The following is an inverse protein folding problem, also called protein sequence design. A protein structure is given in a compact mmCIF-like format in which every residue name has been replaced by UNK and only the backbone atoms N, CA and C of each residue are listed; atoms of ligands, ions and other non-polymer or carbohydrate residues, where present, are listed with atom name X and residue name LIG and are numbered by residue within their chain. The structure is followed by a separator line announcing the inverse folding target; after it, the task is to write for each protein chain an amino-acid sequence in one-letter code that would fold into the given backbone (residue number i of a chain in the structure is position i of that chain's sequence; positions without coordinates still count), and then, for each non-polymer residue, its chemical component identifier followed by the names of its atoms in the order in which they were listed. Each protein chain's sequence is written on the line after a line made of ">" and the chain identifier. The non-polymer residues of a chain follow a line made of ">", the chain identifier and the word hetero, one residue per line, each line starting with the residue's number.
data_IF_760487743024
#
_entry.id   IF_760487743024
#
_cell.length_a   1.000
_cell.length_b   1.000
_cell.length_c   1.000
_cell.angle_alpha   90.00
_cell.angle_beta   90.00
_cell.angle_gamma   90.00
#
_symmetry.space_group_name_H-M   'P 1'
#
loop_
_entity.id
_entity.type
_entity.pdbx_description
1 polymer ?
#
# COMPACT_ATOMS: atom_id res chain seq x y z
N UNK A 1 -38.41 20.47 8.72
CA UNK A 1 -38.05 19.87 9.78
C UNK A 1 -36.79 18.71 9.65
N UNK A 2 -35.65 18.93 9.50
CA UNK A 2 -34.54 17.75 8.87
C UNK A 2 -34.04 17.65 10.77
N UNK A 3 -33.34 16.47 10.78
CA UNK A 3 -33.31 15.44 11.55
C UNK A 3 -31.41 15.54 12.21
N UNK A 4 -30.99 15.78 13.23
CA UNK A 4 -29.82 16.03 13.61
C UNK A 4 -29.04 15.21 13.13
N UNK A 5 -27.86 15.80 12.72
CA UNK A 5 -26.35 15.16 12.80
C UNK A 5 -25.63 14.88 14.10
N UNK A 6 -26.00 13.54 14.52
CA UNK A 6 -25.08 13.28 15.61
C UNK A 6 -24.86 11.82 15.30
N UNK A 7 -23.54 11.53 15.21
CA UNK A 7 -22.34 10.29 14.87
C UNK A 7 -22.19 10.31 13.53
N UNK A 8 -21.21 10.81 12.99
CA UNK A 8 -20.26 10.43 12.10
C UNK A 8 -19.05 10.90 12.99
N UNK A 9 -17.95 10.46 13.45
CA UNK A 9 -17.12 10.72 14.22
C UNK A 9 -16.01 9.91 14.34
N UNK A 10 -15.95 8.56 13.84
CA UNK A 10 -15.16 7.75 13.63
C UNK A 10 -14.56 7.07 12.17
N UNK A 11 -13.54 6.87 12.08
CA UNK A 11 -12.92 6.49 10.40
C UNK A 11 -12.96 7.75 9.50
N UNK A 12 -11.55 8.36 10.13
CA UNK A 12 -10.76 9.12 9.46
C UNK A 12 -9.44 8.89 10.45
N UNK A 13 -8.72 7.60 10.65
CA UNK A 13 -7.50 7.92 11.17
C UNK A 13 -6.49 7.91 9.99
N UNK A 14 -6.12 9.23 9.24
CA UNK A 14 -4.98 9.25 8.03
C UNK A 14 -3.73 9.41 9.28
N UNK A 15 -3.34 8.17 9.77
CA UNK A 15 -2.45 7.70 10.33
C UNK A 15 -1.02 8.00 9.45
N UNK A 16 -0.67 9.09 8.89
CA UNK A 16 0.45 9.14 8.23
C UNK A 16 1.72 8.86 8.78
N UNK A 17 1.79 8.32 9.34
CA UNK A 17 3.37 7.57 10.30
C UNK A 17 3.62 6.34 9.58
N UNK A 18 3.85 6.55 8.34
CA UNK A 18 4.46 5.01 7.75
C UNK A 18 5.67 4.98 8.19
N UNK A 19 5.67 4.47 8.99
CA UNK A 19 7.10 3.61 9.07
C UNK A 19 7.74 2.72 8.49
N UNK A 20 8.71 3.03 7.29
CA UNK A 20 9.24 2.56 6.16
C UNK A 20 10.50 1.73 7.27
N UNK A 21 10.24 0.48 7.44
CA UNK A 21 11.76 -0.40 7.95
C UNK A 21 12.49 -0.87 6.49
N UNK A 22 13.86 0.26 6.62
CA UNK A 22 14.66 -1.02 5.79
C UNK A 22 15.95 -0.94 5.75
N UNK A 23 17.21 -1.89 6.70
CA UNK A 23 18.22 -1.67 6.81
C UNK A 23 19.52 -0.73 6.33
N UNK A 24 20.18 -0.15 7.19
CA UNK A 24 21.45 0.13 7.48
C UNK A 24 23.02 -0.18 7.03
N UNK A 25 23.26 0.96 6.77
CA UNK A 25 24.77 0.56 6.88
C UNK A 25 25.77 2.44 7.39
N UNK A 26 26.68 2.12 7.84
CA UNK A 26 27.19 2.96 8.60
C UNK A 26 28.60 4.19 8.10
N UNK A 27 27.91 5.59 8.44
CA UNK A 27 29.35 6.42 8.57
C UNK A 27 28.93 7.46 9.35
N UNK A 28 30.11 7.80 10.34
CA UNK A 28 30.09 9.06 10.72
C UNK A 28 30.55 10.58 10.42
N UNK A 29 29.60 11.49 10.46
CA UNK A 29 30.25 12.73 10.35
C UNK A 29 30.14 13.97 11.13
N UNK A 30 31.09 15.32 11.43
CA UNK A 30 31.18 15.47 12.13
C UNK A 30 30.21 16.98 12.04
N UNK A 31 29.72 17.52 13.63
CA UNK A 31 28.78 18.86 13.58
C UNK A 31 29.44 20.04 13.37
N UNK A 32 28.53 21.07 12.98
CA UNK A 32 28.89 22.40 13.01
C UNK A 32 27.07 23.04 13.53
N UNK A 33 26.97 24.08 14.81
CA UNK A 33 26.18 24.49 15.20
C UNK A 33 25.39 25.90 14.37
N UNK A 34 24.18 25.75 14.20
CA UNK A 34 23.82 27.04 13.23
C UNK A 34 22.79 27.51 14.75
N UNK A 35 23.23 28.80 14.54
CA UNK A 35 22.14 30.06 15.33
C UNK A 35 20.58 29.75 14.75
N UNK A 36 19.61 30.16 15.27
CA UNK A 36 18.32 30.32 14.84
C UNK A 36 18.41 31.84 13.87
N UNK A 37 18.21 31.59 12.73
CA UNK A 37 17.56 33.17 12.07
C UNK A 37 16.48 33.82 12.59
N UNK A 38 16.56 35.36 12.76
CA UNK A 38 15.06 35.73 12.72
C UNK A 38 14.32 35.78 11.67
N UNK A 39 12.75 34.90 11.53
CA UNK A 39 12.45 34.79 10.59
C UNK A 39 11.86 35.78 9.43
N UNK A 40 12.54 36.40 8.42
CA UNK A 40 11.83 37.10 7.88
C UNK A 40 10.36 36.75 6.87
N UNK A 41 9.36 35.96 7.37
CA UNK A 41 8.64 35.89 6.78
C UNK A 41 7.25 36.66 7.47
N UNK A 42 6.98 37.50 6.16
CA UNK A 42 5.93 38.42 6.82
C UNK A 42 4.34 38.07 6.08
N UNK A 43 3.87 36.98 6.15
CA UNK A 43 3.20 36.38 5.49
C UNK A 43 1.87 36.27 6.86
N UNK A 44 0.60 35.73 6.49
CA UNK A 44 -0.50 36.03 7.55
C UNK A 44 -0.29 34.66 8.60
N UNK A 45 -0.39 34.90 9.79
CA UNK A 45 -0.19 33.96 10.66
C UNK A 45 -2.08 32.43 10.74
N UNK A 46 -1.55 31.62 10.14
CA UNK A 46 -2.41 30.52 10.04
C UNK A 46 -3.03 30.01 11.00
N UNK A 47 -1.80 29.46 12.46
CA UNK A 47 -2.38 28.76 13.51
C UNK A 47 -1.41 29.54 14.78
N UNK A 48 -1.70 29.64 15.95
CA UNK A 48 -1.20 30.17 17.02
C UNK A 48 -1.42 28.91 18.21
N UNK A 49 -0.16 28.82 18.70
CA UNK A 49 -0.29 27.67 19.89
C UNK A 49 1.06 28.51 21.02
N UNK A 50 0.84 27.12 21.99
CA UNK A 50 1.45 27.31 23.27
C UNK A 50 3.04 27.40 22.32
N UNK A 51 4.25 28.25 22.28
CA UNK A 51 5.23 27.93 21.98
C UNK A 51 5.57 28.92 20.96
N UNK A 52 4.42 29.11 19.88
CA UNK A 52 4.82 29.98 18.21
C UNK A 52 3.64 30.09 17.60
N UNK A 53 4.14 30.57 16.07
CA UNK A 53 2.82 30.45 15.29
C UNK A 53 3.55 30.24 14.15
N UNK A 54 2.44 29.42 13.63
CA UNK A 54 2.67 28.83 12.11
C UNK A 54 2.12 30.23 10.85
N UNK A 55 2.65 30.23 10.06
CA UNK A 55 2.82 31.23 9.05
C UNK A 55 2.04 30.28 7.78
N UNK A 56 1.11 31.22 6.96
CA UNK A 56 0.77 31.02 5.45
C UNK A 56 1.75 29.92 4.68
N UNK A 57 3.36 31.02 4.48
CA UNK A 57 4.35 30.65 3.96
C UNK A 57 4.70 28.48 4.49
N UNK A 58 5.21 29.23 6.08
CA UNK A 58 5.25 27.10 6.30
C UNK A 58 4.25 26.24 6.24
N UNK A 59 2.83 26.76 6.78
CA UNK A 59 2.08 25.81 5.82
C UNK A 59 1.84 25.00 4.66
N UNK A 60 2.32 26.46 3.78
CA UNK A 60 2.03 26.12 2.45
C UNK A 60 3.00 25.16 1.88
N UNK A 61 4.57 25.67 2.36
CA UNK A 61 5.72 23.94 2.43
C UNK A 61 5.27 23.26 3.26
N UNK A 62 4.39 23.04 3.91
CA UNK A 62 4.51 21.64 4.52
C UNK A 62 3.59 21.03 3.68
N UNK A 63 2.35 21.68 3.15
CA UNK A 63 1.44 21.03 2.14
C UNK A 63 2.02 20.27 0.61
N UNK A 64 2.79 21.33 0.29
CA UNK A 64 3.87 21.03 -0.97
C UNK A 64 4.45 19.53 -0.49
N UNK A 65 5.28 19.99 0.49
CA UNK A 65 6.33 18.07 1.18
C UNK A 65 5.10 17.03 1.20
N UNK A 66 4.07 17.21 1.94
CA UNK A 66 3.59 16.69 1.97
C UNK A 66 2.39 15.69 0.63
N UNK A 67 2.18 16.98 -0.34
CA UNK A 67 1.32 16.48 -1.61
C UNK A 67 3.30 15.65 -2.78
N UNK A 68 4.71 16.19 -2.43
CA UNK A 68 5.58 15.36 -2.98
C UNK A 68 5.35 13.87 -2.37
N UNK A 69 5.76 13.80 -1.10
CA UNK A 69 5.60 12.40 -0.35
C UNK A 69 4.43 11.70 -0.45
N UNK A 70 3.39 11.83 -0.52
CA UNK A 70 2.45 11.27 -0.77
C UNK A 70 0.96 11.74 -1.47
N UNK A 71 1.39 11.27 -3.16
CA UNK A 71 0.97 12.35 -3.94
C UNK A 71 -0.79 11.60 -4.08
N UNK A 72 -0.78 10.37 -3.59
CA UNK A 72 -2.22 9.39 -3.54
C UNK A 72 -3.01 10.22 -2.52
N UNK A 73 -2.89 11.07 -1.58
CA UNK A 73 -3.65 11.86 -0.66
C UNK A 73 -4.09 13.36 -1.35
N UNK A 74 -3.74 13.93 -2.65
CA UNK A 74 -3.75 15.49 -2.93
C UNK A 74 -4.41 15.95 -3.26
N UNK A 75 -6.02 15.37 -3.53
CA UNK A 75 -7.39 15.05 -3.35
C UNK A 75 -7.74 15.62 -2.04
N UNK A 76 -7.57 14.83 -0.76
CA UNK A 76 -8.07 15.37 0.14
C UNK A 76 -7.28 16.63 1.02
N UNK A 77 -5.89 16.50 0.84
CA UNK A 77 -5.38 18.00 1.21
C UNK A 77 -6.47 19.12 0.79
N UNK A 78 -6.91 18.91 -0.59
CA UNK A 78 -7.80 20.56 -0.87
C UNK A 78 -8.81 20.56 0.23
N UNK A 79 -9.51 19.30 0.57
CA UNK A 79 -10.19 19.98 1.53
C UNK A 79 -10.00 20.43 2.94
N UNK A 80 -11.30 21.30 3.21
CA UNK A 80 -11.15 22.25 4.67
C UNK A 80 -10.57 21.18 5.76
N UNK A 81 -11.33 20.76 6.00
CA UNK A 81 -11.40 19.68 7.00
C UNK A 81 -9.95 19.03 7.19
N UNK A 82 -9.06 18.25 6.23
CA UNK A 82 -8.17 17.80 6.08
C UNK A 82 -7.01 18.57 6.12
N UNK A 83 -7.59 19.98 5.35
CA UNK A 83 -6.00 21.43 5.99
C UNK A 83 -5.95 21.94 7.12
N UNK A 84 -7.48 21.61 7.92
CA UNK A 84 -7.30 22.26 9.39
C UNK A 84 -6.92 20.69 10.31
N UNK A 85 -7.10 19.46 9.92
CA UNK A 85 -6.43 18.33 10.35
C UNK A 85 -4.68 18.79 9.98
N UNK A 86 -4.24 18.92 9.02
CA UNK A 86 -2.26 19.14 8.48
C UNK A 86 -2.19 20.27 9.53
N UNK A 87 -2.37 21.24 9.27
CA UNK A 87 -2.12 22.44 10.57
C UNK A 87 -2.02 22.15 11.99
N UNK A 88 -3.20 21.59 12.37
CA UNK A 88 -2.91 21.14 13.45
C UNK A 88 -2.00 20.00 13.72
N UNK A 89 -1.61 19.02 13.13
CA UNK A 89 -0.40 17.88 12.93
C UNK A 89 0.75 18.86 12.85
N UNK A 90 0.78 20.12 11.92
CA UNK A 90 2.10 20.69 11.66
C UNK A 90 2.16 21.09 13.42
N UNK A 91 1.45 21.93 14.01
CA UNK A 91 1.54 22.36 15.36
C UNK A 91 1.93 21.74 15.89
N UNK A 92 1.44 20.19 15.96
CA UNK A 92 1.76 19.12 17.27
C UNK A 92 3.67 18.96 16.92
N UNK A 93 3.78 18.58 15.93
CA UNK A 93 5.49 18.47 15.23
C UNK A 93 6.51 19.34 15.96
N UNK A 94 6.00 20.68 15.39
CA UNK A 94 6.63 21.81 16.27
C UNK A 94 6.82 21.78 17.36
N UNK A 95 5.94 22.15 17.98
CA UNK A 95 5.49 21.79 19.73
C UNK A 95 6.83 20.90 20.11
N UNK A 96 6.32 19.52 19.85
CA UNK A 96 6.86 18.58 20.24
C UNK A 96 8.42 18.16 20.05
N UNK A 97 8.76 18.88 18.61
CA UNK A 97 10.23 19.10 17.86
C UNK A 97 11.19 19.86 19.21
N UNK A 98 10.68 20.84 19.02
CA UNK A 98 10.95 22.14 19.80
C UNK A 98 11.52 22.08 21.70
N UNK A 99 10.74 20.64 22.24
CA UNK A 99 10.69 20.26 23.33
C UNK A 99 11.33 19.18 23.84
N UNK A 100 11.97 18.04 21.91
CA UNK A 100 13.09 16.90 22.09
C UNK A 100 14.26 17.14 22.78
N UNK A 101 14.67 16.31 23.15
CA UNK A 101 16.10 16.28 23.70
C UNK A 101 17.08 16.59 22.61
N UNK A 102 18.61 17.12 23.18
CA UNK A 102 19.47 17.16 22.09
C UNK A 102 20.04 16.02 21.71
N UNK A 103 19.45 14.73 22.28
CA UNK A 103 20.12 13.36 21.88
C UNK A 103 19.47 12.93 20.75
N UNK A 104 17.86 13.28 20.61
CA UNK A 104 16.52 13.17 20.39
C UNK A 104 16.69 14.13 19.05
N UNK A 105 17.31 15.37 18.98
CA UNK A 105 17.47 15.82 17.73
C UNK A 105 18.33 15.52 16.92
N UNK A 106 19.92 15.21 17.80
CA UNK A 106 20.44 14.15 16.75
C UNK A 106 20.60 12.95 16.13
N UNK A 107 20.23 12.04 16.50
CA UNK A 107 19.49 10.66 15.97
C UNK A 107 18.26 10.89 15.47
N UNK A 108 17.43 12.23 15.18
CA UNK A 108 16.38 12.37 14.37
C UNK A 108 16.73 13.13 13.15
N UNK A 109 17.77 14.15 13.12
CA UNK A 109 18.18 14.05 12.05
C UNK A 109 19.53 13.07 11.20
N UNK A 110 19.79 12.14 11.76
CA UNK A 110 20.42 11.17 11.59
C UNK A 110 19.97 9.95 10.29
N UNK A 111 18.44 9.82 11.26
CA UNK A 111 17.12 9.13 10.25
C UNK A 111 17.12 9.22 9.53
N UNK A 112 16.56 10.95 9.75
CA UNK A 112 15.85 11.47 8.67
C UNK A 112 16.98 11.60 7.18
N UNK A 113 18.42 11.62 7.48
CA UNK A 113 19.52 11.93 6.27
C UNK A 113 19.24 10.58 5.97
N UNK A 114 19.48 9.88 6.21
CA UNK A 114 19.02 8.09 5.81
C UNK A 114 18.25 7.82 5.22
N UNK A 115 17.24 7.83 5.72
CA UNK A 115 15.71 7.90 5.20
C UNK A 115 15.82 9.21 3.57
N UNK A 116 15.74 9.77 3.82
CA UNK A 116 15.86 11.22 2.54
C UNK A 116 16.93 10.37 1.41
N UNK A 117 17.99 9.86 2.02
CA UNK A 117 19.15 9.53 1.17
C UNK A 117 18.47 8.29 0.08
N UNK A 118 18.12 7.32 0.88
CA UNK A 118 17.58 6.46 0.38
C UNK A 118 16.22 6.47 -0.59
N UNK A 119 15.18 7.49 0.09
CA UNK A 119 14.40 7.40 -0.89
C UNK A 119 14.49 8.51 -2.31
N UNK A 120 15.53 9.51 -2.39
CA UNK A 120 16.70 10.71 -3.34
C UNK A 120 16.89 9.04 -4.30
N UNK A 121 17.81 7.88 -3.55
CA UNK A 121 18.50 6.69 -4.22
C UNK A 121 17.59 6.01 -5.01
N UNK A 122 16.36 5.75 -4.79
CA UNK A 122 15.36 4.95 -5.16
C UNK A 122 14.99 5.59 -6.80
N UNK A 123 15.11 6.74 -6.59
CA UNK A 123 14.38 7.70 -8.21
C UNK A 123 15.82 7.81 -9.21
N UNK A 124 15.62 7.89 -10.66
CA UNK A 124 16.22 8.44 -11.25
C UNK A 124 16.89 9.94 -10.74
N UNK A 125 18.00 10.37 -10.79
CA UNK A 125 18.22 11.88 -10.95
C UNK A 125 17.87 12.66 -11.54
N UNK A 126 17.46 13.03 -12.82
CA UNK A 126 16.66 13.65 -13.58
C UNK A 126 14.93 13.62 -12.83
N UNK A 127 14.28 12.86 -12.85
CA UNK A 127 13.35 12.44 -12.15
C UNK A 127 13.05 13.19 -10.67
N UNK A 128 14.02 12.89 -9.72
CA UNK A 128 13.90 13.38 -8.80
C UNK A 128 13.70 15.08 -9.11
N UNK A 129 14.84 15.51 -9.75
CA UNK A 129 15.15 17.28 -9.63
C UNK A 129 13.17 17.86 -10.41
N UNK A 130 13.45 17.23 -11.90
CA UNK A 130 11.55 17.24 -12.20
C UNK A 130 10.39 16.98 -11.01
N UNK A 131 10.52 16.13 -10.13
CA UNK A 131 9.25 16.34 -9.03
C UNK A 131 9.77 16.99 -8.11
N UNK A 132 10.75 17.66 -7.49
CA UNK A 132 10.82 18.84 -6.60
C UNK A 132 10.64 20.22 -7.28
N UNK A 133 10.83 20.69 -8.77
CA UNK A 133 10.36 21.37 -9.84
C UNK A 133 9.13 21.61 -9.85
N UNK A 134 7.99 20.59 -10.11
CA UNK A 134 7.02 19.82 -9.87
C UNK A 134 6.02 20.44 -8.69
N UNK A 135 6.62 20.38 -7.77
CA UNK A 135 6.38 21.00 -6.51
C UNK A 135 7.13 22.34 -5.65
N UNK A 136 7.77 23.03 -6.40
CA UNK A 136 8.36 24.02 -5.92
C UNK A 136 9.17 23.69 -4.70
N UNK A 137 10.09 22.42 -5.04
CA UNK A 137 10.76 22.17 -3.67
C UNK A 137 12.12 21.63 -3.64
N UNK A 138 13.03 21.98 -2.54
CA UNK A 138 14.75 21.67 -2.71
C UNK A 138 14.76 20.62 -1.50
N UNK A 139 15.59 19.92 -1.71
CA UNK A 139 16.20 18.91 -0.88
C UNK A 139 16.26 18.81 0.42
N UNK A 140 16.47 20.22 1.01
CA UNK A 140 16.61 20.37 2.40
C UNK A 140 14.74 20.36 2.62
N UNK A 141 13.76 21.45 1.90
CA UNK A 141 12.36 20.97 2.53
C UNK A 141 12.04 20.08 2.79
N UNK A 142 12.46 18.98 2.47
CA UNK A 142 12.03 17.64 2.42
C UNK A 142 12.72 17.47 3.87
N UNK A 143 14.40 17.14 3.51
CA UNK A 143 15.24 16.73 4.86
C UNK A 143 14.44 17.59 6.05
N UNK A 144 14.77 19.05 6.06
CA UNK A 144 13.89 19.54 7.37
C UNK A 144 12.40 18.67 7.77
N UNK A 145 11.77 18.30 6.98
CA UNK A 145 10.23 18.04 7.42
C UNK A 145 10.73 16.66 8.18
N UNK A 146 11.51 15.84 7.30
CA UNK A 146 11.40 14.40 7.75
C UNK A 146 12.71 14.65 9.18
N UNK A 147 13.60 15.93 9.75
CA UNK A 147 14.06 16.03 10.68
C UNK A 147 13.26 15.61 11.33
N UNK A 148 12.24 16.78 11.30
CA UNK A 148 11.02 17.31 12.48
C UNK A 148 10.42 16.16 12.72
N UNK A 149 10.05 15.50 12.01
CA UNK A 149 9.71 14.18 12.49
C UNK A 149 9.64 12.86 13.01
N UNK A 150 11.62 12.40 12.84
CA UNK A 150 12.15 11.73 13.50
C UNK A 150 12.79 12.22 14.68
N UNK A 151 13.24 13.67 14.70
CA UNK A 151 13.24 14.34 16.06
C UNK A 151 12.00 13.24 17.39
N UNK A 152 10.71 14.15 16.70
CA UNK A 152 9.63 13.44 17.59
C UNK A 152 9.32 11.91 17.82
N UNK A 153 9.47 11.57 16.98
CA UNK A 153 9.37 9.91 16.61
C UNK A 153 11.08 9.39 17.91
N UNK A 154 12.06 10.19 17.49
CA UNK A 154 13.02 9.46 18.74
C UNK A 154 13.07 9.79 19.99
N UNK A 155 12.41 11.14 20.15
CA UNK A 155 12.61 11.81 21.55
C UNK A 155 11.27 10.49 22.00
N UNK A 156 10.11 10.45 21.72
CA UNK A 156 9.16 9.35 21.87
C UNK A 156 9.72 7.91 22.71
N UNK A 157 10.56 7.59 21.82
CA UNK A 157 11.03 6.40 21.91
C UNK A 157 12.05 6.55 22.36
N UNK A 158 12.58 7.45 23.80
CA UNK A 158 13.09 7.49 25.07
C UNK A 158 12.49 6.71 26.02
N UNK A 159 11.00 6.96 25.92
CA UNK A 159 10.10 6.38 26.82
C UNK A 159 9.41 5.16 26.57
N UNK A 160 9.84 4.69 25.61
CA UNK A 160 9.02 3.40 25.50
C UNK A 160 10.55 2.12 25.89
N UNK A 161 9.72 1.40 26.84
CA UNK A 161 10.24 0.13 27.97
C UNK A 161 10.49 -1.00 26.87
N UNK A 162 11.32 -1.94 27.59
CA UNK A 162 11.23 -3.24 26.72
C UNK A 162 10.04 -4.09 27.09
N UNK A 163 9.59 -3.96 28.39
CA UNK A 163 8.10 -4.07 29.01
C UNK A 163 6.77 -3.84 27.73
N UNK A 164 6.62 -2.70 27.34
CA UNK A 164 5.83 -2.60 26.68
C UNK A 164 6.04 -2.62 25.08
N UNK A 165 8.02 -2.95 24.50
CA UNK A 165 7.70 -3.36 23.33
C UNK A 165 7.22 -5.02 23.57
N UNK A 166 7.64 -5.39 24.32
CA UNK A 166 6.64 -7.44 24.61
C UNK A 166 5.52 -7.35 24.59
N UNK A 167 4.30 -6.60 24.81
CA UNK A 167 3.56 -6.21 25.16
C UNK A 167 2.38 -5.94 24.01
N UNK A 168 3.16 -5.32 23.03
CA UNK A 168 2.70 -4.98 21.81
C UNK A 168 2.83 -6.08 21.24
N UNK A 169 4.45 -6.82 21.26
CA UNK A 169 4.04 -7.85 20.24
C UNK A 169 3.60 -8.97 20.76
N UNK A 170 3.10 -9.58 21.61
CA UNK A 170 2.52 -10.36 22.44
C UNK A 170 0.96 -10.34 21.70
N UNK A 171 0.48 -8.48 21.75
CA UNK A 171 -0.84 -8.35 21.21
C UNK A 171 -0.81 -8.95 19.67
N UNK A 172 0.65 -8.49 18.96
CA UNK A 172 0.33 -9.18 17.41
C UNK A 172 1.09 -10.07 17.17
N UNK A 173 1.35 -10.98 18.23
CA UNK A 173 2.40 -12.18 17.91
C UNK A 173 1.81 -13.11 17.25
N UNK A 174 0.78 -12.96 16.21
CA UNK A 174 0.44 -13.89 15.04
C UNK A 174 1.02 -13.18 13.91
N UNK A 175 0.93 -11.74 13.47
CA UNK A 175 1.72 -10.90 12.76
C UNK A 175 3.35 -11.10 12.56
N UNK A 176 3.97 -12.27 13.62
CA UNK A 176 5.36 -12.55 13.61
C UNK A 176 5.75 -13.68 13.50
N UNK A 177 4.57 -14.63 13.06
CA UNK A 177 4.80 -15.90 12.85
C UNK A 177 4.68 -16.26 11.09
N UNK A 178 6.19 -16.94 11.33
CA UNK A 178 6.97 -17.34 9.59
C UNK A 178 6.37 -19.10 9.47
N UNK A 179 5.94 -19.25 8.41
CA UNK A 179 5.80 -20.64 7.87
C UNK A 179 6.84 -21.17 6.48
N UNK A 180 7.14 -22.25 6.23
CA UNK A 180 7.66 -22.98 4.50
C UNK A 180 6.21 -24.04 4.47
N UNK A 181 5.58 -23.06 3.41
CA UNK A 181 4.37 -23.87 3.00
C UNK A 181 4.35 -23.83 1.28
N UNK A 182 4.14 -25.51 0.55
CA UNK A 182 3.85 -25.72 -0.33
C UNK A 182 2.78 -25.65 -0.50
N UNK A 183 2.48 -24.68 -1.68
CA UNK A 183 0.51 -25.01 -2.03
C UNK A 183 0.46 -25.04 -3.90
N UNK A 184 -1.03 -25.79 -3.94
CA UNK A 184 -1.34 -25.67 -5.36
C UNK A 184 -2.33 -24.36 -5.32
N UNK A 185 -2.52 -23.65 -6.09
CA UNK A 185 -3.43 -22.90 -6.68
C UNK A 185 -3.91 -23.04 -7.42
N UNK A 186 -5.77 -23.48 -7.84
CA UNK A 186 -6.27 -23.59 -8.48
C UNK A 186 -7.65 -22.69 -8.39
N UNK A 187 -7.14 -21.53 -9.74
CA UNK A 187 -7.61 -20.01 -9.61
C UNK A 187 -8.97 -20.59 -10.49
N UNK A 188 -9.78 -18.95 -10.17
CA UNK A 188 -11.42 -18.94 -10.83
C UNK A 188 -10.80 -18.66 -12.03
N UNK A 189 -9.92 -18.16 -12.55
CA UNK A 189 -9.29 -17.49 -14.08
C UNK A 189 -8.12 -18.99 -14.65
N UNK A 190 -8.24 -19.57 -15.23
CA UNK A 190 -6.92 -20.25 -15.80
C UNK A 190 -5.45 -19.25 -15.91
N UNK A 191 -4.60 -19.59 -15.32
CA UNK A 191 -3.59 -18.34 -15.89
C UNK A 191 -2.79 -18.81 -17.52
N UNK A 192 -3.21 -20.38 -18.04
CA UNK A 192 -2.33 -20.14 -19.03
C UNK A 192 -3.31 -19.56 -20.45
N UNK A 193 -4.81 -20.28 -19.93
CA UNK A 193 -5.86 -19.39 -20.63
C UNK A 193 -6.35 -18.15 -20.81
N UNK A 194 -6.34 -17.84 -19.71
CA UNK A 194 -6.90 -16.52 -19.30
C UNK A 194 -8.35 -16.55 -19.79
N UNK A 195 -9.05 -18.31 -19.47
CA UNK A 195 -10.39 -18.26 -19.28
C UNK A 195 -11.26 -18.26 -17.96
N UNK A 196 -12.11 -17.52 -17.74
CA UNK A 196 -13.17 -18.16 -16.09
C UNK A 196 -13.42 -18.97 -16.41
N UNK A 197 -13.26 -19.46 -14.90
CA UNK A 197 -13.15 -20.80 -14.31
C UNK A 197 -14.88 -20.50 -13.35
N UNK A 198 -15.48 -21.79 -13.34
CA UNK A 198 -16.48 -21.87 -12.27
C UNK A 198 -16.55 -22.34 -11.13
N UNK A 199 -16.45 -21.76 -9.97
CA UNK A 199 -16.37 -22.53 -8.68
C UNK A 199 -16.01 -23.83 -8.39
N UNK A 200 -17.63 -24.65 -8.84
CA UNK A 200 -17.46 -25.74 -9.23
C UNK A 200 -16.81 -26.92 -9.91
N UNK A 201 -16.07 -26.27 -11.06
CA UNK A 201 -15.25 -26.88 -11.62
C UNK A 201 -13.67 -26.83 -11.25
N UNK A 202 -13.62 -25.06 -10.41
CA UNK A 202 -11.98 -25.08 -9.79
C UNK A 202 -12.31 -26.12 -8.95
N UNK A 203 -13.39 -26.14 -7.82
CA UNK A 203 -13.28 -27.36 -6.67
C UNK A 203 -12.96 -28.62 -7.57
N UNK A 204 -13.74 -28.79 -8.18
CA UNK A 204 -13.20 -30.46 -8.65
C UNK A 204 -11.84 -30.93 -8.99
N UNK A 205 -11.30 -29.79 -9.49
CA UNK A 205 -9.95 -29.75 -10.15
C UNK A 205 -9.08 -30.15 -8.91
N UNK A 206 -9.08 -28.88 -7.78
CA UNK A 206 -8.47 -28.96 -6.52
C UNK A 206 -8.55 -30.93 -5.64
N UNK A 207 -9.83 -31.44 -5.98
CA UNK A 207 -10.00 -32.55 -5.14
C UNK A 207 -9.33 -33.71 -5.96
N UNK A 208 -9.33 -33.27 -7.00
CA UNK A 208 -8.65 -34.25 -8.25
C UNK A 208 -6.90 -34.01 -7.81
N UNK A 209 -6.34 -32.66 -7.53
CA UNK A 209 -5.01 -32.57 -6.83
C UNK A 209 -4.52 -33.21 -6.25
N UNK A 210 -5.91 -33.04 -5.00
CA UNK A 210 -5.54 -33.59 -4.00
C UNK A 210 -5.37 -34.48 -3.38
N UNK A 211 -6.32 -35.34 -4.44
CA UNK A 211 -6.44 -37.01 -4.34
C UNK A 211 -4.99 -37.53 -5.40
N UNK A 212 -4.18 -37.02 -6.03
CA UNK A 212 -2.95 -37.13 -6.53
C UNK A 212 -1.99 -37.05 -5.33
N UNK A 213 -1.75 -35.98 -4.79
CA UNK A 213 -0.77 -35.50 -3.87
C UNK A 213 -1.11 -36.82 -2.78
N UNK A 214 -2.05 -36.86 -2.32
CA UNK A 214 -2.29 -38.03 -1.50
C UNK A 214 -2.01 -38.99 -1.33
N UNK A 215 -2.34 -39.76 -2.94
CA UNK A 215 -1.39 -41.08 -3.36
C UNK A 215 -0.15 -40.96 -3.93
N UNK A 216 0.56 -39.77 -3.23
CA UNK A 216 1.98 -39.90 -3.40
C UNK A 216 2.76 -39.29 -4.88
N UNK A 217 2.29 -38.46 -5.76
CA UNK A 217 2.46 -37.92 -6.53
C UNK A 217 3.44 -36.64 -5.96
N UNK A 218 4.75 -36.47 -6.84
CA UNK A 218 5.70 -35.37 -6.47
C UNK A 218 5.00 -34.06 -6.42
N UNK A 219 5.11 -33.50 -5.33
CA UNK A 219 4.30 -31.86 -4.86
C UNK A 219 5.01 -30.90 -6.43
N UNK A 220 6.48 -30.96 -6.64
CA UNK A 220 6.73 -30.05 -7.32
C UNK A 220 6.22 -30.04 -9.16
N UNK A 221 6.16 -31.13 -9.11
CA UNK A 221 5.54 -31.90 -10.78
C UNK A 221 3.89 -31.18 -10.67
N UNK A 222 3.41 -31.43 -9.71
CA UNK A 222 1.37 -31.50 -9.45
C UNK A 222 1.46 -29.82 -9.76
N UNK A 223 2.31 -28.85 -9.22
CA UNK A 223 2.32 -27.08 -8.90
C UNK A 223 2.36 -27.07 -10.17
N UNK A 224 3.07 -27.64 -11.35
CA UNK A 224 3.74 -26.70 -12.58
C UNK A 224 2.56 -27.70 -13.55
N UNK A 225 2.23 -28.92 -13.27
CA UNK A 225 0.98 -29.10 -13.84
C UNK A 225 -0.33 -28.44 -14.03
N UNK A 226 -0.72 -27.99 -12.32
CA UNK A 226 -2.06 -27.79 -12.21
C UNK A 226 -2.18 -25.92 -11.43
N UNK A 227 -0.98 -25.59 -11.06
CA UNK A 227 -1.05 -24.34 -10.13
C UNK A 227 -1.03 -23.19 -11.10
N UNK A 228 -2.13 -22.48 -10.79
CA UNK A 228 -2.44 -20.80 -11.45
C UNK A 228 -1.68 -19.82 -10.94
N UNK A 229 -0.96 -20.37 -9.51
CA UNK A 229 0.11 -19.16 -9.05
C UNK A 229 1.38 -19.27 -9.58
N UNK A 230 1.34 -18.57 -10.44
CA UNK A 230 2.91 -18.31 -11.74
C UNK A 230 3.98 -17.50 -10.88
N UNK A 231 3.62 -17.27 -9.61
CA UNK A 231 5.15 -16.69 -8.70
C UNK A 231 5.38 -17.70 -8.06
N UNK A 232 4.84 -18.67 -7.86
CA UNK A 232 5.27 -19.87 -6.89
C UNK A 232 5.92 -21.14 -7.73
N UNK A 233 5.60 -21.04 -8.80
CA UNK A 233 5.42 -22.62 -9.50
C UNK A 233 7.32 -23.03 -9.80
N UNK A 234 7.68 -21.73 -9.89
CA UNK A 234 9.27 -21.69 -9.99
C UNK A 234 9.85 -22.84 -9.42
N UNK A 235 9.14 -22.32 -7.77
CA UNK A 235 10.01 -22.83 -6.83
C UNK A 235 9.05 -24.28 -6.09
N UNK A 236 8.43 -24.76 -7.17
CA UNK A 236 7.34 -25.70 -6.78
C UNK A 236 6.60 -25.37 -5.64
N UNK A 237 5.56 -24.41 -5.68
CA UNK A 237 4.52 -24.31 -4.90
C UNK A 237 5.31 -23.70 -3.77
N UNK A 238 6.66 -23.27 -3.50
CA UNK A 238 7.42 -22.98 -2.25
C UNK A 238 7.12 -21.63 -1.94
N UNK A 239 6.43 -21.22 -0.50
CA UNK A 239 6.55 -20.17 0.14
C UNK A 239 7.49 -20.46 1.07
N UNK A 240 8.80 -20.12 1.57
CA UNK A 240 10.14 -20.34 2.47
C UNK A 240 9.96 -19.14 3.32
N UNK A 241 10.00 -19.65 4.55
CA UNK A 241 10.12 -18.87 5.67
C UNK A 241 9.11 -17.63 5.82
N UNK A 242 8.54 -17.38 4.83
CA UNK A 242 7.09 -16.19 4.87
C UNK A 242 6.44 -15.66 5.88
N UNK A 243 6.63 -15.11 5.88
CA UNK A 243 5.31 -14.00 7.13
C UNK A 243 4.08 -14.32 6.70
N UNK A 244 3.37 -15.14 7.71
CA UNK A 244 1.90 -15.47 7.94
C UNK A 244 0.80 -14.63 7.49
N UNK A 245 1.15 -13.42 8.30
CA UNK A 245 0.85 -12.66 8.37
C UNK A 245 -0.13 -11.54 7.53
N UNK A 246 0.69 -11.76 5.94
CA UNK A 246 0.68 -10.95 4.98
C UNK A 246 -0.08 -12.13 3.59
N UNK A 247 -1.12 -13.26 3.93
CA UNK A 247 -1.83 -14.17 3.34
C UNK A 247 -2.73 -13.72 3.66
N UNK A 248 -3.68 -14.24 2.98
CA UNK A 248 -5.46 -14.08 2.65
C UNK A 248 -5.57 -14.56 3.60
N UNK A 249 -6.70 -14.28 4.39
CA UNK A 249 -7.15 -14.68 5.89
C UNK A 249 -7.46 -16.20 5.51
N UNK A 250 -8.34 -16.99 4.78
CA UNK A 250 -8.21 -18.38 4.82
C UNK A 250 -7.14 -19.09 4.53
N UNK A 251 -6.07 -18.77 3.62
CA UNK A 251 -4.84 -19.35 3.70
C UNK A 251 -4.09 -19.10 4.57
N UNK A 252 -4.01 -18.11 6.00
CA UNK A 252 -3.67 -18.16 6.47
C UNK A 252 -3.80 -19.15 8.07
N UNK A 253 -5.22 -19.05 8.11
CA UNK A 253 -5.66 -19.95 9.19
C UNK A 253 -5.89 -21.65 8.49
N UNK A 254 -5.48 -21.58 7.35
CA UNK A 254 -5.30 -23.22 7.33
C UNK A 254 -3.54 -23.21 7.36
N UNK A 255 -2.90 -22.97 7.16
CA UNK A 255 -1.80 -22.54 7.27
C UNK A 255 -1.11 -22.60 8.72
N UNK A 256 -2.12 -22.30 9.85
CA UNK A 256 -1.82 -22.08 11.36
C UNK A 256 -2.12 -23.02 11.92
N UNK A 257 -3.41 -24.05 11.74
CA UNK A 257 -4.26 -25.40 11.83
C UNK A 257 -4.00 -26.42 11.34
N UNK A 258 -3.10 -26.34 10.37
CA UNK A 258 -3.24 -27.57 9.79
C UNK A 258 -1.70 -28.33 10.02
N UNK A 259 -1.58 -29.46 10.58
CA UNK A 259 -0.36 -30.52 11.21
C UNK A 259 0.69 -30.52 10.00
N UNK A 260 1.54 -30.18 10.63
CA UNK A 260 3.25 -30.47 9.39
C UNK A 260 3.42 -31.13 8.63
N UNK A 261 3.30 -31.48 7.75
CA UNK A 261 3.31 -32.57 6.66
C UNK A 261 1.99 -32.79 6.07
N UNK A 262 1.32 -32.36 6.57
CA UNK A 262 -0.06 -32.96 5.92
C UNK A 262 -0.52 -31.83 4.89
N UNK A 263 -1.58 -33.05 3.84
CA UNK A 263 -1.86 -32.21 2.88
C UNK A 263 -3.20 -31.20 3.20
N UNK A 264 -3.81 -30.21 2.97
CA UNK A 264 -4.73 -29.94 3.34
C UNK A 264 -6.28 -30.09 2.21
N UNK A 265 -7.13 -30.37 2.70
CA UNK A 265 -8.91 -30.24 2.16
C UNK A 265 -8.76 -29.02 1.01
N UNK A 266 -9.43 -28.45 0.14
CA UNK A 266 -9.12 -27.22 -0.51
C UNK A 266 -9.63 -26.34 0.30
N UNK A 267 -8.84 -25.45 0.45
CA UNK A 267 -8.84 -23.83 1.05
C UNK A 267 -9.36 -23.26 0.18
N UNK A 268 -10.87 -22.40 0.32
CA UNK A 268 -11.12 -21.69 -0.77
C UNK A 268 -10.90 -20.44 -0.27
N UNK A 269 -10.13 -19.59 -1.33
CA UNK A 269 -10.13 -17.63 -1.01
C UNK A 269 -10.38 -17.00 -1.96
N UNK A 270 -10.32 -15.76 -2.05
CA UNK A 270 -10.58 -14.75 -3.62
C UNK A 270 -10.29 -15.21 -4.59
N UNK A 271 -8.60 -15.92 -4.71
CA UNK A 271 -8.04 -16.29 -5.75
C UNK A 271 -8.43 -17.39 -5.96
N UNK A 272 -9.35 -18.60 -5.36
CA UNK A 272 -9.59 -19.89 -6.00
C UNK A 272 -9.43 -20.80 -4.90
N UNK A 273 -8.98 -22.54 -5.08
CA UNK A 273 -9.12 -23.32 -4.21
C UNK A 273 -7.66 -23.45 -4.18
N UNK A 274 -6.76 -23.29 -3.06
CA UNK A 274 -5.64 -23.78 -2.74
C UNK A 274 -5.66 -25.05 -1.84
N UNK A 275 -4.62 -26.21 -2.12
CA UNK A 275 -4.15 -27.57 -1.55
C UNK A 275 -2.99 -26.86 -1.20
N UNK A 276 -2.82 -27.03 0.55
CA UNK A 276 -1.71 -26.58 1.24
C UNK A 276 -1.09 -27.42 2.19
N UNK A 277 0.21 -27.58 2.05
CA UNK A 277 0.96 -28.88 2.74
C UNK A 277 2.34 -27.68 3.78
N UNK A 278 2.30 -27.56 4.98
CA UNK A 278 2.73 -26.71 6.12
C UNK A 278 4.35 -27.51 6.23
N UNK A 279 5.26 -27.67 5.68
CA UNK A 279 6.43 -27.85 6.19
C UNK A 279 7.31 -27.53 7.27
N UNK A 280 7.19 -26.72 7.36
CA UNK A 280 7.78 -25.91 8.49
C UNK A 280 6.72 -24.71 9.07
N UNK A 281 6.66 -24.65 10.68
CA UNK A 281 6.33 -23.54 11.13
C UNK A 281 7.01 -23.06 12.52
N UNK A 282 7.51 -21.39 12.30
CA UNK A 282 7.44 -21.30 13.27
C UNK A 282 7.04 -19.61 14.29
N UNK A 283 6.47 -20.43 15.14
CA UNK A 283 6.15 -19.31 16.01
C UNK A 283 6.64 -18.11 16.66
N UNK A 284 6.09 -17.19 16.73
CA UNK A 284 6.51 -15.75 17.15
C UNK A 284 7.08 -16.25 18.69
N UNK A 285 8.32 -15.90 18.69
CA UNK A 285 8.79 -15.94 20.22
C UNK A 285 9.64 -14.15 20.51
N UNK A 286 9.31 -13.53 21.60
CA UNK A 286 9.57 -12.57 21.73
C UNK A 286 11.38 -12.84 21.88
N UNK A 287 11.87 -13.19 22.20
CA UNK A 287 13.40 -13.81 22.37
C UNK A 287 14.19 -13.48 20.94
N UNK A 288 13.51 -13.73 19.68
CA UNK A 288 14.04 -14.38 18.69
C UNK A 288 13.14 -13.16 17.46
N UNK A 289 13.53 -11.85 18.20
CA UNK A 289 12.48 -10.57 17.13
C UNK A 289 14.50 -10.17 17.24
N UNK A 290 14.14 -9.93 15.78
CA UNK A 290 15.25 -9.25 15.55
C UNK A 290 15.60 -7.89 15.86
N UNK A 291 17.01 -7.24 16.12
CA UNK A 291 17.26 -5.74 16.72
C UNK A 291 15.72 -4.70 15.64
N UNK A 292 16.49 -4.98 14.29
CA UNK A 292 15.34 -4.70 13.44
C UNK A 292 13.61 -4.71 14.05
N UNK A 293 12.89 -5.83 14.02
CA UNK A 293 11.90 -5.65 14.42
C UNK A 293 11.75 -5.10 16.22
N UNK A 294 12.53 -5.17 17.19
CA UNK A 294 12.36 -4.37 18.18
C UNK A 294 12.29 -3.17 18.34
N UNK A 295 13.49 -2.38 17.50
CA UNK A 295 13.21 -1.14 16.58
C UNK A 295 11.92 -0.79 16.17
N UNK A 296 11.35 -1.37 15.09
CA UNK A 296 10.24 -1.29 14.50
C UNK A 296 8.73 -1.16 15.54
N UNK A 297 8.57 -2.22 16.09
CA UNK A 297 7.82 -1.90 17.36
C UNK A 297 7.53 -0.67 17.77
N UNK A 298 9.44 -0.46 18.74
CA UNK A 298 9.68 0.68 19.42
C UNK A 298 9.12 1.88 18.52
N UNK A 299 9.44 2.41 17.41
CA UNK A 299 8.67 2.95 16.72
C UNK A 299 7.57 3.57 16.82
N UNK A 300 6.54 2.08 16.81
CA UNK A 300 5.37 2.24 16.31
C UNK A 300 4.39 2.46 17.45
N UNK A 301 5.23 2.30 18.92
CA UNK A 301 4.34 2.50 19.98
C UNK A 301 5.24 4.00 20.30
N UNK A 302 6.15 4.83 20.10
CA UNK A 302 6.20 5.89 19.54
C UNK A 302 5.03 6.74 18.61
N UNK A 303 4.87 6.04 17.85
CA UNK A 303 3.78 6.66 16.52
C UNK A 303 2.25 6.87 17.68
N UNK A 304 2.21 5.75 18.40
CA UNK A 304 0.68 5.42 19.13
C UNK A 304 0.70 6.61 20.18
N UNK A 305 1.95 7.34 21.00
CA UNK A 305 1.59 8.35 21.71
C UNK A 305 1.90 9.62 20.67
N UNK A 306 2.29 9.76 19.78
CA UNK A 306 2.07 11.07 19.57
C UNK A 306 0.89 10.71 18.68
N UNK A 307 0.19 10.14 18.69
CA UNK A 307 -1.66 10.23 18.30
C UNK A 307 -2.51 10.15 19.19
N UNK A 308 -2.33 9.68 20.14
CA UNK A 308 -2.41 9.95 21.31
C UNK A 308 -2.16 11.36 21.87
N UNK A 309 -1.54 11.90 21.67
CA UNK A 309 -1.03 13.41 22.02
C UNK A 309 -2.07 14.68 21.05
N UNK A 310 -1.80 14.09 19.71
CA UNK A 310 -2.67 14.66 19.05
C UNK A 310 -4.32 14.58 19.28
N UNK A 311 -4.80 13.79 19.75
CA UNK A 311 -6.39 13.54 20.04
C UNK A 311 -6.54 13.94 21.41
N UNK A 312 -5.67 14.26 22.66
CA UNK A 312 -6.08 14.20 23.19
C UNK A 312 -5.30 15.72 24.44
N UNK A 313 -4.39 16.31 23.64
CA UNK A 313 -3.57 17.18 24.05
C UNK A 313 -3.53 18.61 23.43
N UNK A 314 -3.37 18.00 22.22
CA UNK A 314 -3.29 19.12 21.19
C UNK A 314 -4.28 20.08 21.18
N UNK A 315 -5.23 20.08 21.15
CA UNK A 315 -6.47 21.21 21.30
C UNK A 315 -6.12 21.72 22.69
N UNK A 316 -5.31 21.44 23.81
CA UNK A 316 -4.71 22.25 24.89
C UNK A 316 -3.83 23.57 24.64
N UNK A 317 -3.20 23.22 23.50
CA UNK A 317 -1.97 23.87 23.35
C UNK A 317 -2.38 24.59 22.32
N UNK A 318 -3.09 24.19 20.96
CA UNK A 318 -3.65 25.21 20.09
C UNK A 318 -4.33 26.38 20.46
N UNK A 319 -3.89 27.14 20.47
CA UNK A 319 -4.58 28.23 21.03
C UNK A 319 -5.84 28.95 19.73
N UNK A 320 -5.76 29.38 18.16
CA UNK A 320 -5.91 29.54 17.03
C UNK A 320 -5.72 28.69 15.95
N UNK A 321 -6.52 28.47 14.98
CA UNK A 321 -6.11 28.43 13.67
C UNK A 321 -7.50 29.16 12.57
N UNK A 322 -6.34 29.60 11.88
CA UNK A 322 -6.94 30.72 10.66
C UNK A 322 -6.65 30.38 9.31
N UNK A 323 -7.69 29.03 8.87
CA UNK A 323 -7.61 28.44 7.59
C UNK A 323 -8.52 29.69 6.64
N UNK A 324 -7.95 30.09 5.11
CA UNK A 324 -9.00 30.71 3.85
C UNK A 324 -10.11 29.44 3.78
N UNK A 325 -11.17 30.04 4.33
CA UNK A 325 -11.84 28.33 3.65
C UNK A 325 -11.95 28.23 2.05
N UNK A 326 -11.94 26.97 1.39
CA UNK A 326 -11.96 26.84 -0.46
C UNK A 326 -13.64 27.29 -0.41
N UNK A 327 -13.44 28.20 -1.50
CA UNK A 327 -15.07 28.54 -2.09
C UNK A 327 -15.34 27.54 -3.14
N UNK A 328 -16.47 27.18 -2.10
CA UNK A 328 -17.51 26.21 -2.44
C UNK A 328 -17.98 27.33 -4.39
N UNK A 329 -17.22 26.44 -5.27
CA UNK A 329 -17.93 26.81 -6.52
C UNK A 329 -19.17 26.37 -6.30
N UNK A 330 -19.93 27.28 -6.74
CA UNK A 330 -21.46 27.55 -6.70
C UNK A 330 -22.32 26.49 -7.87
N UNK A 331 -22.51 25.23 -7.28
CA UNK A 331 -23.13 24.35 -8.56
C UNK A 331 -24.38 25.40 -8.54
N UNK A 332 -23.95 26.13 -10.14
CA UNK A 332 -24.83 26.71 -10.85
C UNK A 332 -26.45 25.91 -10.80
N UNK A 333 -26.91 26.20 -10.37
CA UNK A 333 -28.64 25.74 -10.39
C UNK A 333 -28.88 26.46 -11.67
N UNK A 334 -29.03 26.07 -12.53
CA UNK A 334 -29.85 26.23 -13.74
C UNK A 334 -31.03 26.29 -14.15
N UNK A 335 -31.89 26.97 -13.43
CA UNK A 335 -33.24 27.04 -13.33
C UNK A 335 -33.37 27.09 -15.22
N UNK A 336 -33.73 26.52 -15.98
CA UNK A 336 -34.84 26.18 -16.96
C UNK A 336 -36.26 25.87 -17.16
N UNK A 337 -36.54 26.94 -16.59
CA UNK A 337 -38.01 27.01 -17.08
C UNK A 337 -39.15 26.32 -18.03
N UNK A 338 -39.79 25.70 -17.26
CA UNK A 338 -41.41 24.89 -17.46
C UNK A 338 -41.41 26.28 -18.62
N UNK A 339 -42.44 25.95 -19.56
CA UNK A 339 -43.07 26.74 -20.38
C UNK A 339 -43.70 26.30 -21.85
N UNK A 340 -45.34 26.04 -21.22
CA UNK A 340 -45.70 25.02 -22.20
C UNK A 340 -46.44 25.46 -23.88
N UNK A 341 -46.48 24.86 -24.71
CA UNK A 341 -47.65 24.69 -25.61
C UNK A 341 -47.47 23.84 -27.26
N UNK A 342 -47.44 22.73 -27.28
CA UNK A 342 -49.40 22.27 -27.82
C UNK A 342 -49.63 21.97 -29.45
N UNK A 343 -49.47 20.51 -29.69
CA UNK A 343 -49.93 20.19 -30.53
C UNK A 343 -49.88 19.03 -32.18
N UNK A 344 -50.21 18.32 -32.25
CA UNK A 344 -49.85 17.73 -33.67
C UNK A 344 -49.53 16.50 -33.96
N UNK A 345 -49.25 15.67 -34.83
CA UNK A 345 -50.59 14.92 -34.71
C UNK A 345 -49.94 13.51 -35.26
N UNK A 346 -50.78 12.24 -34.62
CA UNK A 346 -51.11 11.12 -35.58
C UNK A 346 -50.29 9.96 -35.87
N UNK A 347 -50.15 8.81 -35.75
CA UNK A 347 -50.44 7.21 -36.37
C UNK A 347 -49.53 6.58 -36.90
N UNK A 348 -49.59 5.10 -35.85
CA UNK A 348 -49.35 3.92 -36.82
C UNK A 348 -47.83 3.48 -37.83
N UNK A 349 -47.50 2.19 -36.72
CA UNK A 349 -47.08 0.89 -37.51
C UNK A 349 -47.77 0.78 -39.13
N UNK A 350 -47.20 -0.65 -40.21
CA UNK A 350 -46.56 -1.49 -39.47
C UNK A 350 -45.33 -2.16 -40.21
N UNK A 351 -44.82 -3.19 -40.40
CA UNK A 351 -44.13 -4.52 -40.65
C UNK A 351 -44.37 -4.18 -42.52
N UNK A 352 -42.81 -5.23 -42.52
CA UNK A 352 -42.41 -6.38 -44.05
C UNK A 352 -42.11 -6.51 -45.36
N UNK A 353 -41.15 -6.65 -46.01
CA UNK A 353 -41.24 -7.58 -46.89
C UNK A 353 -39.42 -8.20 -47.13
N UNK A 354 -39.25 -9.32 -46.75
CA UNK A 354 -38.92 -10.25 -47.50
C UNK A 354 -38.15 -10.40 -48.92
N UNK A 355 -37.22 -11.16 -49.51
CA UNK A 355 -36.58 -11.88 -50.57
C UNK A 355 -35.23 -12.94 -50.31
N UNK A 356 -35.70 -13.65 -50.94
CA UNK A 356 -35.23 -15.42 -51.18
C UNK A 356 -33.85 -15.63 -52.24
N UNK A 357 -33.22 -16.60 -52.02
CA UNK A 357 -32.65 -17.08 -53.09
C UNK A 357 -30.91 -16.68 -53.13
N UNK A 358 -30.03 -17.42 -53.82
CA UNK A 358 -30.52 -19.07 -54.23
C UNK A 358 -28.70 -19.92 -54.49
N UNK A 359 -28.60 -20.84 -54.09
CA UNK A 359 -26.99 -22.20 -54.39
C UNK A 359 -26.78 -21.90 -55.57
N UNK A 360 -25.23 -22.03 -55.55
CA UNK A 360 -25.01 -22.65 -56.58
C UNK A 360 -23.30 -23.30 -56.08
N UNK A 361 -22.62 -24.66 -56.25
CA UNK A 361 -21.74 -25.25 -56.38
C UNK A 361 -20.89 -25.36 -57.04
N UNK A 362 -19.33 -25.39 -57.22
CA UNK A 362 -18.66 -26.02 -57.92
C UNK A 362 -17.12 -26.17 -57.47
N UNK A 363 -16.37 -27.48 -57.92
CA UNK A 363 -15.59 -28.12 -57.71
C UNK A 363 -14.49 -28.35 -58.64
N UNK A 364 -12.98 -28.82 -58.15
CA UNK A 364 -12.35 -29.55 -58.94
C UNK A 364 -10.79 -28.38 -59.27
N UNK A 365 -9.82 -29.28 -58.95
CA UNK A 365 -8.56 -29.32 -60.35
C UNK A 365 -7.58 -28.98 -59.19
N UNK A 366 -6.10 -29.36 -58.73
CA UNK A 366 -5.36 -29.81 -59.20
C UNK A 366 -3.93 -29.60 -59.49
N UNK A 367 -2.83 -29.48 -59.55
CA UNK A 367 -1.55 -29.33 -60.04
C UNK A 367 -0.73 -29.09 -58.97
N UNK A 368 0.99 -29.77 -58.75
CA UNK A 368 1.37 -31.03 -58.43
C UNK A 368 2.90 -30.31 -59.26
N UNK A 369 3.83 -30.46 -58.13
CA UNK A 369 5.68 -31.17 -58.46
C UNK A 369 6.00 -30.77 -57.27
N UNK A 370 6.58 -31.71 -56.80
CA UNK A 370 7.69 -32.70 -56.55
C UNK A 370 8.31 -31.62 -55.79
N UNK A 371 9.24 -32.63 -54.58
CA UNK A 371 9.93 -33.68 -54.34
C UNK A 371 11.51 -33.29 -54.62
N UNK A 372 12.68 -33.54 -53.77
CA UNK A 372 13.19 -34.55 -52.87
C UNK A 372 13.89 -33.86 -51.70
N UNK A 373 14.30 -34.18 -50.57
CA UNK A 373 15.18 -35.60 -50.01
C UNK A 373 16.45 -35.39 -50.14
N UNK A 374 17.33 -35.53 -49.32
CA UNK A 374 18.02 -36.62 -48.31
C UNK A 374 19.25 -35.90 -48.03
N UNK A 375 19.38 -36.21 -46.49
CA UNK A 375 20.49 -36.89 -45.48
C UNK A 375 22.08 -35.91 -46.22
N UNK A 376 22.58 -35.75 -44.72
CA UNK A 376 23.87 -36.75 -44.29
C UNK A 376 24.50 -35.57 -42.91
N UNK A 377 24.62 -36.93 -41.70
CA UNK A 377 25.26 -36.88 -40.77
C UNK A 377 26.93 -36.22 -40.73
N UNK A 378 27.32 -35.71 -39.62
CA UNK A 378 28.58 -35.98 -39.08
C UNK A 378 29.73 -35.56 -38.91
N UNK A 379 30.15 -34.80 -37.97
CA UNK A 379 31.62 -34.31 -37.27
C UNK A 379 32.28 -33.90 -38.22
N UNK A 380 32.77 -32.89 -37.73
CA UNK A 380 35.01 -32.80 -37.50
C UNK A 380 35.11 -31.67 -37.24
N UNK A 381 36.04 -31.45 -36.02
CA UNK A 381 36.91 -31.11 -35.22
C UNK A 381 37.47 -29.69 -36.01
N UNK A 382 38.00 -28.77 -35.80
CA UNK A 382 39.15 -28.45 -35.01
C UNK A 382 39.25 -27.60 -33.79
#
# INVERSE_FOLDING_TARGET
>A
MLPKYKKVGKVLSVSMVAVLSLSLLAACGKKEEAKTPESTDTSAVVATYDGGTITANEFDMEQRVMKFLYPEYAQMMDMDDFKEYLVKQEVAYEYLSGKASEEAKTAGTKAATEQFDKMKASVQADQWTEMLKAQKLTDDNIKDYMTRIMTVIKDKETGVTDDAIKAEFEKNKDQFTTASVRHVLIGFTDSKTQKERKKEDALKIAKEVKAKLDGGADFAEVVKEYSDDTNSVADGGLFKDAPVANWVDSFKEATKTLPLNKISDPVESEYGYHIIKVESRTEADFTKLSAEQKESLKSQLAAAEIDTFMQNELDKIVKEVKLPKTEKAEEGTTEGTTGTGTEGEKTTEPKTDDSTGTDTKTDQGTTGTDKDATTDEGTSSK
#
